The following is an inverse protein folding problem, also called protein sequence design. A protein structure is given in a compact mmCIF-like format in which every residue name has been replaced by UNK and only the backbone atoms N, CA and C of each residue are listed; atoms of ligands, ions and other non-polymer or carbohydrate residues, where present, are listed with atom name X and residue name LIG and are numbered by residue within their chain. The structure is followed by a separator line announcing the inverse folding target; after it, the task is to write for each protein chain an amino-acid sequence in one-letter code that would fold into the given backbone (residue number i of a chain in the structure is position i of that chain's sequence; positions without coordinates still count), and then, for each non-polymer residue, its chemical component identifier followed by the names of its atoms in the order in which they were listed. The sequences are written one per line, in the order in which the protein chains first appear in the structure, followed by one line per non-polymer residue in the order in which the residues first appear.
data_IF_362486691603
#
_entry.id   IF_362486691603
#
_cell.length_a   1.000
_cell.length_b   1.000
_cell.length_c   1.000
_cell.angle_alpha   90.00
_cell.angle_beta   90.00
_cell.angle_gamma   90.00
#
_symmetry.space_group_name_H-M   'P 1'
#
loop_
_entity.id
_entity.type
_entity.pdbx_description
1 polymer ?
#
# COMPACT_ATOMS: atom_id res chain seq x y z
N UNK A 1 21.71 -40.69 -27.22
CA UNK A 1 20.97 -39.43 -28.26
C UNK A 1 19.76 -39.26 -27.83
N UNK A 2 19.71 -37.36 -27.75
CA UNK A 2 18.75 -36.73 -26.80
C UNK A 2 16.95 -37.31 -27.50
N UNK A 3 15.85 -37.04 -26.61
CA UNK A 3 14.67 -36.69 -26.88
C UNK A 3 14.48 -35.47 -25.97
N UNK A 4 15.15 -34.20 -26.51
CA UNK A 4 14.50 -32.91 -26.11
C UNK A 4 13.27 -32.48 -26.39
N UNK A 5 12.43 -32.94 -25.73
CA UNK A 5 11.00 -32.74 -25.60
C UNK A 5 10.98 -31.01 -25.30
N UNK A 6 10.69 -30.32 -25.95
CA UNK A 6 10.43 -29.05 -25.81
C UNK A 6 8.94 -28.70 -25.51
N UNK A 7 9.00 -28.51 -24.12
CA UNK A 7 7.85 -27.43 -23.50
C UNK A 7 8.07 -26.21 -23.93
N UNK A 8 7.20 -25.88 -24.91
CA UNK A 8 6.83 -24.78 -25.18
C UNK A 8 5.83 -24.12 -24.15
N UNK A 9 6.45 -23.93 -22.34
CA UNK A 9 5.41 -23.50 -21.63
C UNK A 9 4.64 -22.16 -21.94
N UNK A 10 3.52 -21.83 -22.49
CA UNK A 10 2.67 -20.58 -22.71
C UNK A 10 2.99 -20.13 -21.25
N UNK A 11 3.53 -18.93 -21.12
CA UNK A 11 3.14 -18.19 -20.18
C UNK A 11 1.84 -17.40 -20.48
N UNK A 12 1.17 -17.51 -19.51
CA UNK A 12 -0.22 -16.65 -19.90
C UNK A 12 0.01 -15.55 -19.28
N UNK A 13 0.02 -14.64 -20.74
CA UNK A 13 0.30 -13.37 -20.62
C UNK A 13 -1.01 -12.74 -20.39
N UNK A 14 -1.98 -13.14 -19.02
CA UNK A 14 -2.73 -12.18 -18.82
C UNK A 14 -2.63 -10.74 -18.32
N UNK A 15 -3.06 -10.35 -19.47
CA UNK A 15 -3.27 -8.28 -20.08
C UNK A 15 -3.46 -8.03 -18.45
N UNK A 16 -2.84 -7.32 -17.77
CA UNK A 16 -3.02 -6.46 -16.87
C UNK A 16 -4.37 -5.61 -16.80
N UNK A 17 -4.83 -5.38 -15.91
CA UNK A 17 -6.45 -4.45 -15.76
C UNK A 17 -5.91 -3.56 -16.17
N UNK A 18 -6.82 -2.71 -16.69
CA UNK A 18 -6.83 -0.90 -16.87
C UNK A 18 -6.57 0.24 -15.38
N UNK A 19 -5.21 0.75 -15.78
CA UNK A 19 -4.81 1.03 -14.80
C UNK A 19 -4.84 3.16 -14.88
N UNK A 20 -5.07 3.63 -14.12
CA UNK A 20 -5.21 4.91 -13.50
C UNK A 20 -4.36 5.61 -13.44
N UNK A 21 -3.78 6.85 -14.04
CA UNK A 21 -2.91 7.61 -13.64
C UNK A 21 -3.34 8.81 -12.71
N UNK A 22 -2.76 9.98 -11.88
CA UNK A 22 -3.32 10.83 -11.48
C UNK A 22 -4.27 11.93 -12.24
N UNK A 23 -4.00 11.74 -13.77
CA UNK A 23 -4.24 12.91 -14.64
C UNK A 23 -5.38 11.89 -15.61
N UNK A 24 -5.80 10.55 -15.08
CA UNK A 24 -7.06 10.03 -15.34
C UNK A 24 -8.18 10.80 -15.07
N UNK A 25 -9.51 11.07 -15.92
CA UNK A 25 -10.69 10.70 -15.42
C UNK A 25 -11.85 10.04 -14.84
N UNK A 26 -11.40 9.73 -13.95
CA UNK A 26 -11.92 8.69 -12.88
C UNK A 26 -12.98 9.30 -11.49
N UNK A 27 -13.64 8.84 -10.98
CA UNK A 27 -14.43 9.11 -9.94
C UNK A 27 -13.56 8.70 -8.93
N UNK A 28 -12.65 7.89 -8.44
CA UNK A 28 -11.86 7.50 -8.00
C UNK A 28 -10.34 8.11 -7.59
N UNK A 29 -10.22 8.96 -8.25
CA UNK A 29 -8.88 10.35 -8.37
C UNK A 29 -9.69 11.85 -8.08
N UNK A 30 -9.59 12.14 -7.32
CA UNK A 30 -9.86 14.03 -7.48
C UNK A 30 -8.66 14.90 -7.37
N UNK A 31 -8.39 15.81 -7.96
CA UNK A 31 -7.35 16.69 -7.39
C UNK A 31 -8.20 17.63 -5.93
N UNK A 32 -7.09 17.92 -4.96
CA UNK A 32 -7.30 18.80 -3.86
C UNK A 32 -8.06 20.27 -4.24
N UNK A 33 -7.63 20.77 -4.75
CA UNK A 33 -7.79 21.56 -5.89
C UNK A 33 -8.19 22.02 -7.19
N UNK A 34 -9.57 22.05 -7.60
CA UNK A 34 -9.85 22.00 -9.20
C UNK A 34 -9.26 23.58 -9.34
N UNK A 35 -8.53 23.54 -10.14
CA UNK A 35 -7.58 25.10 -10.45
C UNK A 35 -9.14 25.44 -11.30
N UNK A 36 -9.39 26.78 -11.02
CA UNK A 36 -10.32 27.92 -11.34
C UNK A 36 -9.71 27.68 -13.19
N UNK A 37 -10.24 27.82 -14.30
CA UNK A 37 -10.00 27.26 -15.24
C UNK A 37 -9.13 29.11 -15.73
N UNK A 38 -8.37 29.49 -15.02
CA UNK A 38 -7.70 30.36 -16.16
C UNK A 38 -6.11 30.40 -15.52
N UNK A 39 -5.73 29.72 -14.41
CA UNK A 39 -4.61 29.58 -14.08
C UNK A 39 -3.88 28.96 -15.21
N UNK A 40 -2.30 30.08 -16.03
CA UNK A 40 -1.75 28.76 -16.35
C UNK A 40 -1.11 27.88 -15.76
N UNK A 41 -0.46 26.63 -16.53
CA UNK A 41 0.31 25.57 -16.11
C UNK A 41 1.06 25.47 -14.98
N UNK A 42 1.02 26.06 -13.78
CA UNK A 42 2.41 25.77 -12.85
C UNK A 42 2.72 24.08 -12.69
N UNK A 43 3.54 23.76 -13.58
CA UNK A 43 4.35 22.68 -14.20
C UNK A 43 4.19 22.29 -12.62
N UNK A 44 3.29 20.99 -12.84
CA UNK A 44 2.72 19.95 -12.28
C UNK A 44 4.37 19.36 -11.78
N UNK A 45 4.75 19.22 -10.39
CA UNK A 45 6.04 18.31 -10.34
C UNK A 45 5.48 16.78 -10.52
N UNK A 46 4.53 16.02 -10.51
CA UNK A 46 3.80 15.17 -11.08
C UNK A 46 4.05 14.28 -12.11
N UNK A 47 4.80 14.00 -12.46
CA UNK A 47 4.38 13.13 -14.26
C UNK A 47 3.20 12.07 -13.66
N UNK A 48 2.41 11.97 -15.26
CA UNK A 48 1.77 11.32 -15.33
C UNK A 48 1.78 9.44 -15.25
N UNK A 49 3.00 9.24 -15.08
CA UNK A 49 3.72 7.56 -14.59
C UNK A 49 3.88 7.41 -13.89
N UNK A 50 4.12 8.05 -12.68
CA UNK A 50 4.86 8.51 -11.36
C UNK A 50 4.02 8.03 -10.05
N UNK A 51 2.96 7.88 -10.41
CA UNK A 51 1.41 7.70 -9.90
C UNK A 51 0.73 6.71 -10.29
N UNK A 52 0.31 5.18 -10.35
CA UNK A 52 -0.86 4.21 -10.84
C UNK A 52 -1.02 3.53 -9.97
N UNK A 53 -2.59 3.78 -10.45
CA UNK A 53 -3.96 2.98 -9.64
C UNK A 53 -4.41 1.54 -11.14
N UNK A 54 -4.70 0.70 -10.11
CA UNK A 54 -5.05 -0.63 -10.71
C UNK A 54 -6.24 -0.69 -9.85
N UNK A 55 -7.46 -0.16 -9.96
CA UNK A 55 -8.75 -0.34 -8.94
C UNK A 55 -8.75 -1.80 -9.03
N UNK A 56 -9.14 -2.61 -10.02
CA UNK A 56 -9.41 -4.05 -9.94
C UNK A 56 -8.48 -5.09 -10.01
N UNK A 57 -7.03 -4.69 -9.33
CA UNK A 57 -6.28 -5.68 -9.48
C UNK A 57 -6.22 -7.22 -9.06
N UNK A 58 -6.98 -7.51 -7.76
CA UNK A 58 -7.15 -8.53 -6.93
C UNK A 58 -8.37 -8.91 -7.33
N UNK A 59 -8.78 -10.14 -7.39
CA UNK A 59 -10.53 -10.92 -7.27
C UNK A 59 -10.48 -10.90 -5.86
N UNK A 60 -12.01 -11.06 -5.05
CA UNK A 60 -12.25 -11.46 -4.12
C UNK A 60 -11.61 -12.81 -3.59
N UNK A 61 -11.41 -13.97 -3.93
CA UNK A 61 -10.77 -15.39 -3.67
C UNK A 61 -9.23 -14.74 -3.31
N UNK A 62 -8.79 -13.78 -3.92
CA UNK A 62 -7.03 -13.56 -3.92
C UNK A 62 -7.06 -12.39 -2.65
N UNK A 63 -8.13 -11.86 -2.74
CA UNK A 63 -8.35 -10.51 -1.33
C UNK A 63 -8.43 -11.56 -0.24
N UNK A 64 -9.20 -12.46 -0.10
CA UNK A 64 -8.99 -13.28 0.81
C UNK A 64 -8.25 -14.12 1.94
N UNK A 65 -7.41 -14.60 0.99
CA UNK A 65 -6.34 -15.71 0.90
C UNK A 65 -5.36 -14.84 1.24
N UNK A 66 -5.09 -12.94 0.62
CA UNK A 66 -4.22 -12.01 1.73
C UNK A 66 -4.40 -11.78 2.78
N UNK A 67 -6.11 -11.51 3.32
CA UNK A 67 -6.34 -11.04 4.06
C UNK A 67 -5.80 -12.12 5.00
N UNK A 68 -6.65 -13.15 5.42
CA UNK A 68 -6.08 -14.44 5.87
C UNK A 68 -4.40 -14.45 6.71
N UNK A 69 -3.63 -14.76 5.15
CA UNK A 69 -2.14 -14.29 5.43
C UNK A 69 -1.58 -13.10 5.99
N UNK A 70 -2.12 -11.95 6.24
CA UNK A 70 -1.89 -11.11 7.32
C UNK A 70 -2.20 -11.15 8.16
N UNK A 71 -3.44 -11.54 8.64
CA UNK A 71 -3.75 -11.72 9.94
C UNK A 71 -3.21 -12.82 10.61
N UNK A 72 -2.77 -13.82 10.28
CA UNK A 72 -1.95 -14.92 10.23
C UNK A 72 -0.48 -14.37 10.75
N UNK A 73 0.27 -13.54 10.04
CA UNK A 73 2.00 -13.28 9.93
C UNK A 73 1.44 -12.18 11.36
N UNK A 74 0.56 -11.15 11.28
CA UNK A 74 0.54 -10.02 12.46
C UNK A 74 0.23 -11.11 13.57
N UNK A 75 -0.39 -12.18 13.81
CA UNK A 75 -1.00 -12.74 14.63
C UNK A 75 0.70 -13.65 15.72
N UNK A 76 1.45 -13.93 14.83
CA UNK A 76 2.48 -14.30 15.56
C UNK A 76 3.68 -13.46 15.84
N UNK A 77 3.55 -12.45 15.45
CA UNK A 77 4.88 -11.29 15.87
C UNK A 77 4.20 -10.91 17.61
N UNK A 78 3.45 -11.03 18.21
CA UNK A 78 3.35 -11.15 19.86
C UNK A 78 3.09 -12.06 20.52
N UNK A 79 3.75 -14.02 20.42
CA UNK A 79 4.02 -14.56 21.06
C UNK A 79 4.62 -14.53 22.09
N UNK A 80 5.13 -13.06 21.90
CA UNK A 80 5.96 -12.68 23.48
C UNK A 80 5.29 -12.28 24.72
N UNK A 81 4.17 -11.27 24.07
CA UNK A 81 3.46 -10.10 24.62
C UNK A 81 2.20 -10.75 25.54
N UNK A 82 1.87 -11.95 25.37
CA UNK A 82 0.94 -12.60 26.38
C UNK A 82 1.29 -12.52 27.48
N UNK A 83 2.30 -12.26 27.92
CA UNK A 83 2.52 -12.48 29.34
C UNK A 83 2.67 -10.82 30.34
N UNK A 84 2.84 -9.91 29.04
CA UNK A 84 2.66 -8.65 29.28
C UNK A 84 1.30 -8.10 29.68
N UNK A 85 0.21 -8.65 28.68
CA UNK A 85 -1.13 -7.69 28.46
C UNK A 85 -2.25 -8.67 29.68
N UNK A 86 -1.76 -9.07 30.95
CA UNK A 86 -2.42 -9.25 31.46
C UNK A 86 -1.92 -8.52 33.26
N UNK A 87 -1.02 -7.62 33.04
CA UNK A 87 -0.52 -6.63 33.94
C UNK A 87 -1.42 -5.44 33.34
N UNK A 88 -2.04 -5.15 32.41
CA UNK A 88 -2.32 -3.41 32.07
C UNK A 88 -4.28 -3.81 31.61
N UNK A 89 -4.76 -3.91 32.25
CA UNK A 89 -6.54 -4.37 31.99
C UNK A 89 -6.60 -2.97 32.20
N UNK A 90 -6.91 -2.06 31.75
CA UNK A 90 -7.43 -0.86 31.35
C UNK A 90 -7.00 0.39 30.41
N UNK A 91 -7.79 -0.25 28.86
CA UNK A 91 -7.69 0.71 27.81
C UNK A 91 -8.44 0.22 26.81
N UNK A 92 -10.07 0.53 26.81
CA UNK A 92 -10.64 -0.15 26.28
C UNK A 92 -10.69 0.58 24.77
N UNK A 93 -10.76 -0.26 23.22
CA UNK A 93 -10.69 0.42 22.43
C UNK A 93 -11.71 -0.62 21.45
N UNK A 94 -13.05 0.13 21.30
CA UNK A 94 -14.49 -0.82 20.55
C UNK A 94 -14.23 -2.21 19.98
N UNK A 95 -14.88 -2.82 20.76
CA UNK A 95 -15.48 -3.80 20.47
C UNK A 95 -17.02 -3.50 19.63
N UNK A 96 -16.56 -3.78 18.04
CA UNK A 96 -17.45 -3.59 17.38
C UNK A 96 -18.03 -4.53 17.48
N UNK A 97 -19.42 -5.16 18.00
CA UNK A 97 -20.73 -6.00 17.93
C UNK A 97 -20.82 -6.85 16.54
N UNK A 98 -20.09 -8.05 16.65
CA UNK A 98 -20.40 -8.82 15.59
C UNK A 98 -21.99 -9.56 15.44
N UNK A 99 -22.71 -8.74 14.52
CA UNK A 99 -24.08 -8.64 13.89
C UNK A 99 -24.42 -8.61 12.25
N UNK A 100 -23.27 -8.85 11.57
CA UNK A 100 -23.72 -8.99 10.24
C UNK A 100 -22.41 -8.13 9.38
N UNK A 101 -21.46 -8.35 9.60
CA UNK A 101 -20.16 -8.24 8.97
C UNK A 101 -20.08 -8.77 7.69
N UNK A 102 -20.23 -8.21 5.90
CA UNK A 102 -20.34 -8.68 4.55
C UNK A 102 -18.68 -8.45 4.43
N UNK A 103 -18.48 -9.35 2.84
CA UNK A 103 -17.24 -9.12 1.98
C UNK A 103 -16.31 -9.87 2.93
N UNK A 104 -14.70 -8.78 3.08
CA UNK A 104 -13.59 -9.04 3.42
C UNK A 104 -13.83 -8.77 5.26
N UNK A 105 -14.61 -8.14 5.76
CA UNK A 105 -14.91 -7.39 6.83
C UNK A 105 -15.35 -8.70 8.00
N UNK A 106 -15.92 -9.98 7.26
CA UNK A 106 -16.03 -11.14 8.13
C UNK A 106 -14.71 -11.74 8.58
N UNK A 107 -13.81 -11.42 8.10
CA UNK A 107 -12.24 -12.02 8.48
C UNK A 107 -11.35 -11.46 9.99
N UNK A 108 -11.59 -10.22 9.83
CA UNK A 108 -11.56 -9.51 11.46
C UNK A 108 -12.44 -9.90 12.53
N UNK A 109 -12.39 -11.42 12.81
CA UNK A 109 -12.83 -11.50 13.93
C UNK A 109 -12.23 -11.89 15.55
N UNK A 110 -10.93 -11.34 15.38
CA UNK A 110 -9.98 -11.33 16.41
C UNK A 110 -10.03 -9.83 17.54
N UNK A 111 -9.80 -10.08 18.84
CA UNK A 111 -9.25 -9.11 19.47
C UNK A 111 -8.02 -8.52 19.07
N UNK A 112 -8.08 -7.46 18.55
CA UNK A 112 -6.57 -6.57 17.78
C UNK A 112 -6.01 -5.98 18.94
N UNK A 113 -4.53 -6.32 19.55
CA UNK A 113 -3.78 -5.02 20.09
C UNK A 113 -3.40 -4.43 18.95
N UNK A 114 -3.63 -2.99 18.83
CA UNK A 114 -3.09 -1.71 18.15
C UNK A 114 -1.84 -0.84 19.17
N UNK A 115 -1.09 -0.18 18.26
CA UNK A 115 -0.29 0.18 18.89
C UNK A 115 -0.78 1.76 18.60
N UNK A 116 -0.84 2.67 19.38
CA UNK A 116 -1.25 3.98 19.56
C UNK A 116 -0.52 5.30 18.73
N UNK A 117 0.63 4.34 18.56
CA UNK A 117 1.84 5.25 17.62
C UNK A 117 3.52 4.74 16.83
N UNK A 118 3.76 4.80 16.18
CA UNK A 118 4.64 4.46 15.75
C UNK A 118 5.92 4.88 15.88
N UNK A 119 7.88 4.64 15.64
CA UNK A 119 8.84 5.05 15.85
C UNK A 119 8.61 6.60 15.77
N UNK A 120 7.93 6.92 14.57
CA UNK A 120 8.31 7.83 13.63
C UNK A 120 6.84 9.01 13.80
N UNK A 121 6.21 8.50 14.52
CA UNK A 121 4.80 9.02 14.94
C UNK A 121 3.93 9.37 13.88
N UNK A 122 3.85 8.76 12.56
CA UNK A 122 3.17 8.69 11.53
C UNK A 122 2.24 8.02 11.28
N UNK A 123 2.39 6.77 11.82
CA UNK A 123 0.60 5.77 11.99
C UNK A 123 0.50 6.00 13.43
N UNK A 124 -0.94 5.60 13.47
CA UNK A 124 -1.94 5.56 14.42
C UNK A 124 -2.77 4.36 14.56
N UNK A 125 -3.18 3.72 15.71
CA UNK A 125 -3.84 2.77 16.10
C UNK A 125 -3.93 1.49 14.97
N UNK A 126 -2.68 0.83 14.76
CA UNK A 126 -2.20 0.23 13.96
C UNK A 126 -1.28 -1.11 14.20
N UNK A 127 -0.91 -2.26 13.99
CA UNK A 127 0.11 -2.96 14.06
C UNK A 127 0.74 -3.53 12.55
N UNK A 128 1.91 -3.81 12.43
CA UNK A 128 2.38 -4.49 11.80
C UNK A 128 3.58 -5.28 11.63
N UNK A 129 3.86 -6.02 10.73
CA UNK A 129 4.63 -6.89 10.35
C UNK A 129 5.83 -7.02 9.25
N UNK A 130 6.69 -7.71 9.31
CA UNK A 130 7.33 -7.98 7.90
C UNK A 130 7.23 -9.17 7.51
N UNK A 131 6.65 -9.47 6.07
CA UNK A 131 6.06 -10.68 5.77
C UNK A 131 7.94 -11.13 4.79
N UNK A 132 8.31 -11.59 6.43
CA UNK A 132 9.48 -12.67 5.98
C UNK A 132 9.29 -14.26 5.82
N UNK A 133 8.37 -14.95 5.82
CA UNK A 133 7.73 -16.20 5.98
C UNK A 133 6.60 -16.54 5.27
N UNK A 134 6.22 -17.03 4.43
CA UNK A 134 4.52 -17.83 4.53
C UNK A 134 4.00 -18.86 5.10
N UNK A 135 2.85 -19.48 5.18
CA UNK A 135 2.14 -20.45 6.15
C UNK A 135 2.94 -21.87 5.72
N UNK A 136 3.20 -22.99 6.85
CA UNK A 136 3.67 -23.96 6.26
C UNK A 136 2.72 -25.08 5.28
N UNK A 137 1.40 -24.96 5.15
CA UNK A 137 0.46 -24.90 4.35
C UNK A 137 -0.15 -23.80 3.67
N UNK A 138 0.35 -23.29 2.78
CA UNK A 138 -0.26 -21.97 2.35
C UNK A 138 -1.54 -22.27 1.45
N UNK A 139 -2.37 -21.36 1.43
CA UNK A 139 -3.73 -21.76 0.42
C UNK A 139 -3.13 -21.30 -1.16
N UNK A 140 -3.54 -22.17 -2.07
CA UNK A 140 -3.21 -22.62 -3.52
C UNK A 140 -3.28 -21.40 -4.14
N UNK A 141 -4.00 -20.47 -3.95
CA UNK A 141 -4.03 -19.10 -4.33
C UNK A 141 -2.75 -18.29 -3.77
N UNK A 142 -2.22 -18.16 -2.78
CA UNK A 142 -1.36 -17.25 -2.51
C UNK A 142 -0.09 -16.89 -3.26
N UNK A 143 0.62 -18.58 -3.46
CA UNK A 143 1.81 -18.10 -3.98
C UNK A 143 1.47 -17.30 -5.33
N UNK A 144 0.69 -17.64 -6.39
CA UNK A 144 0.27 -17.51 -7.75
C UNK A 144 0.01 -15.79 -7.38
N UNK A 145 -0.65 -15.69 -6.49
CA UNK A 145 -1.43 -13.76 -6.43
C UNK A 145 -0.23 -12.68 -5.76
N UNK A 146 0.71 -13.80 -5.11
CA UNK A 146 2.18 -12.95 -4.52
C UNK A 146 3.01 -12.67 -5.36
N UNK A 147 3.38 -13.85 -6.51
CA UNK A 147 4.20 -13.76 -7.27
C UNK A 147 3.55 -12.70 -8.72
N UNK A 148 2.36 -12.84 -8.70
CA UNK A 148 1.71 -11.63 -9.63
C UNK A 148 1.23 -10.12 -9.00
N UNK A 149 1.62 -9.89 -7.81
CA UNK A 149 1.82 -8.52 -7.23
C UNK A 149 3.89 -8.16 -7.52
N UNK A 150 4.69 -9.23 -7.26
CA UNK A 150 5.72 -8.67 -7.13
C UNK A 150 6.09 -8.79 -9.01
N UNK A 151 5.29 -9.93 -9.64
CA UNK A 151 5.66 -8.96 -10.95
C UNK A 151 5.62 -7.77 -11.34
N UNK A 152 4.41 -7.60 -11.10
CA UNK A 152 3.95 -5.97 -11.14
C UNK A 152 5.09 -4.89 -10.55
N UNK A 153 5.65 -5.11 -9.17
CA UNK A 153 6.65 -4.32 -8.40
C UNK A 153 7.71 -4.39 -9.57
N UNK A 154 8.40 -5.45 -9.81
CA UNK A 154 9.82 -5.49 -10.43
C UNK A 154 9.45 -4.69 -12.13
N UNK A 155 8.10 -5.01 -12.59
CA UNK A 155 8.10 -4.35 -14.10
C UNK A 155 7.67 -2.94 -13.80
N UNK A 156 7.62 -2.33 -12.25
CA UNK A 156 7.71 -0.74 -12.27
C UNK A 156 9.05 -0.40 -11.50
N UNK A 157 9.93 -0.93 -11.87
CA UNK A 157 11.65 -0.38 -11.65
C UNK A 157 12.30 -0.18 -13.16
N UNK A 158 13.15 0.52 -12.69
CA UNK A 158 14.18 0.96 -14.45
C UNK A 158 14.77 -0.17 -14.33
N UNK A 159 14.78 -0.72 -15.80
CA UNK A 159 15.67 -1.48 -16.15
C UNK A 159 17.31 -1.69 -15.35
N UNK A 160 17.67 -2.66 -14.79
CA UNK A 160 18.90 -2.86 -14.31
C UNK A 160 19.14 -4.67 -14.80
N UNK A 161 20.96 -4.34 -15.33
CA UNK A 161 21.10 -5.82 -15.43
C UNK A 161 21.52 -6.79 -14.28
N UNK A 162 21.19 -6.37 -13.03
CA UNK A 162 20.69 -7.10 -12.14
C UNK A 162 19.32 -7.82 -11.80
N UNK A 163 18.28 -7.23 -12.97
CA UNK A 163 17.38 -7.86 -12.05
C UNK A 163 16.72 -8.58 -13.32
N UNK A 164 18.20 -9.80 -13.64
CA UNK A 164 17.48 -11.04 -14.41
C UNK A 164 17.11 -12.22 -13.50
N UNK A 165 17.10 -11.97 -12.04
CA UNK A 165 17.07 -12.98 -11.53
C UNK A 165 15.82 -13.34 -10.76
N UNK A 166 14.96 -14.42 -11.63
CA UNK A 166 13.61 -15.01 -11.18
C UNK A 166 14.19 -15.68 -9.47
N UNK A 167 13.96 -14.79 -7.65
CA UNK A 167 14.34 -15.42 -7.42
C UNK A 167 12.96 -16.43 -6.55
N UNK A 168 13.15 -17.37 -6.82
CA UNK A 168 12.31 -18.53 -6.02
C UNK A 168 11.84 -18.24 -4.85
N UNK A 169 11.90 -17.04 -4.21
CA UNK A 169 12.02 -16.58 -2.85
C UNK A 169 10.56 -15.83 -2.55
N UNK A 170 9.73 -16.04 -1.60
CA UNK A 170 8.75 -15.52 -1.07
C UNK A 170 8.94 -14.66 0.13
N UNK A 171 8.94 -13.75 0.75
CA UNK A 171 8.99 -12.45 -0.39
C UNK A 171 10.53 -12.63 -1.77
N UNK A 172 10.69 -11.65 -2.62
CA UNK A 172 11.86 -11.49 -3.52
C UNK A 172 13.36 -11.40 -2.40
N UNK A 173 14.48 -11.10 -3.29
CA UNK A 173 14.92 -10.49 -2.30
C UNK A 173 15.50 -9.06 -2.91
N UNK A 174 16.18 -8.18 -2.36
CA UNK A 174 15.98 -6.95 -2.34
C UNK A 174 14.45 -6.31 -2.09
N UNK A 175 13.55 -6.84 -1.68
CA UNK A 175 12.23 -6.14 -1.44
C UNK A 175 11.98 -6.38 0.15
N UNK A 176 11.46 -5.14 0.72
CA UNK A 176 10.81 -4.74 1.97
C UNK A 176 8.77 -5.00 2.00
N UNK A 177 9.18 -5.91 2.48
CA UNK A 177 7.31 -6.23 2.11
C UNK A 177 6.59 -6.09 3.85
N UNK A 178 6.24 -5.23 3.82
CA UNK A 178 5.06 -5.15 5.28
C UNK A 178 3.76 -5.48 5.08
N UNK A 179 3.10 -6.14 5.90
CA UNK A 179 1.90 -6.03 6.46
C UNK A 179 1.41 -4.96 7.71
N UNK A 180 0.71 -4.08 7.04
CA UNK A 180 0.14 -3.06 8.06
C UNK A 180 -1.51 -3.24 8.21
N UNK A 181 -1.77 -3.52 8.95
CA UNK A 181 -3.39 -3.20 9.86
C UNK A 181 -3.90 -2.35 10.56
N UNK A 182 -4.79 -1.46 9.59
CA UNK A 182 -4.97 -0.95 10.52
C UNK A 182 -6.56 -0.77 11.20
N UNK A 183 -6.51 -0.48 12.21
CA UNK A 183 -7.81 -0.53 12.83
C UNK A 183 -9.06 0.47 11.99
N UNK A 184 -10.05 0.39 12.37
CA UNK A 184 -11.16 1.43 12.04
C UNK A 184 -11.22 2.67 12.16
N UNK A 185 -10.84 2.88 13.09
CA UNK A 185 -10.17 4.52 13.29
C UNK A 185 -8.77 4.90 13.30
N UNK A 186 -7.69 4.15 12.94
CA UNK A 186 -6.64 4.21 12.34
C UNK A 186 -6.09 5.03 11.12
N UNK A 187 -5.04 5.32 10.91
CA UNK A 187 -4.80 6.70 10.31
C UNK A 187 -3.12 6.35 10.00
N UNK A 188 -2.89 6.96 8.59
CA UNK A 188 -1.79 7.66 8.65
C UNK A 188 -1.60 9.11 8.03
N UNK A 189 -0.18 9.74 8.88
CA UNK A 189 -0.15 11.01 9.12
C UNK A 189 0.26 10.98 7.18
N UNK A 190 0.46 12.70 6.87
CA UNK A 190 1.04 12.84 5.88
C UNK A 190 2.77 12.47 6.28
N UNK A 191 3.58 11.89 5.15
CA UNK A 191 4.56 12.02 5.30
C UNK A 191 5.52 11.53 3.84
N UNK A 192 6.80 11.28 3.75
CA UNK A 192 7.50 10.73 2.89
C UNK A 192 8.19 9.59 3.23
N UNK A 193 8.11 8.55 2.77
CA UNK A 193 8.84 7.13 3.22
C UNK A 193 10.56 7.08 3.74
N UNK A 194 10.92 7.19 4.59
CA UNK A 194 12.51 7.16 4.49
C UNK A 194 13.53 6.86 3.89
N UNK A 195 14.14 7.57 2.88
CA UNK A 195 14.88 7.63 2.07
C UNK A 195 16.08 6.48 1.99
N UNK A 196 16.17 6.28 3.19
CA UNK A 196 17.53 5.59 3.66
C UNK A 196 16.85 3.70 3.71
N UNK A 197 15.48 3.58 4.06
CA UNK A 197 15.00 2.28 4.29
C UNK A 197 13.92 1.98 3.18
N UNK A 198 13.97 2.63 2.26
CA UNK A 198 12.87 2.51 1.00
C UNK A 198 13.79 3.14 -0.15
N UNK A 199 13.47 2.33 -1.35
CA UNK A 199 14.43 2.64 -2.59
C UNK A 199 14.33 3.66 -3.93
N UNK A 200 13.57 2.94 -4.60
CA UNK A 200 12.85 4.37 -5.65
C UNK A 200 11.21 3.97 -5.46
N UNK A 201 10.41 3.20 -5.56
CA UNK A 201 9.46 2.33 -5.69
C UNK A 201 8.97 2.10 -4.92
N UNK A 202 7.04 2.38 -4.14
CA UNK A 202 6.41 1.69 -3.51
C UNK A 202 5.22 1.13 -3.99
N UNK A 203 4.68 0.01 -3.81
CA UNK A 203 3.76 -0.57 -4.20
C UNK A 203 2.68 -0.93 -3.29
N UNK A 204 1.63 0.13 -3.11
CA UNK A 204 0.92 -0.83 -1.92
C UNK A 204 -0.64 -1.55 -2.65
N UNK A 205 -0.70 -2.61 -1.60
CA UNK A 205 -2.00 -3.27 -2.22
C UNK A 205 -2.83 -3.24 -0.71
N UNK A 206 -4.46 -2.92 -1.38
CA UNK A 206 -5.22 -2.33 -0.11
C UNK A 206 -6.52 -3.39 -0.37
N UNK A 207 -6.71 -3.76 1.18
CA UNK A 207 -7.23 -5.04 1.48
C UNK A 207 -8.34 -4.69 2.46
N UNK A 208 -9.79 -4.94 2.35
CA UNK A 208 -10.96 -4.53 3.44
C UNK A 208 -10.99 -3.01 3.08
N UNK A 209 -11.60 -2.67 4.43
CA UNK A 209 -12.32 -1.56 4.39
C UNK A 209 -11.86 -0.49 3.49
N UNK A 210 -12.43 0.52 2.33
CA UNK A 210 -11.87 1.44 1.41
C UNK A 210 -11.46 2.57 2.06
N UNK A 211 -10.35 3.33 1.98
CA UNK A 211 -9.42 4.69 2.48
C UNK A 211 -9.36 5.38 1.58
N UNK A 212 -9.43 6.99 1.95
CA UNK A 212 -8.93 7.73 1.04
C UNK A 212 -7.32 7.97 1.18
N UNK A 213 -6.90 7.74 0.13
CA UNK A 213 -5.07 8.19 0.23
C UNK A 213 -4.87 9.60 -0.49
N UNK A 214 -4.44 10.34 0.34
CA UNK A 214 -3.69 12.07 -0.23
C UNK A 214 -2.51 11.84 -0.11
N UNK A 215 -1.99 12.71 -1.62
CA UNK A 215 -1.05 13.05 -1.82
C UNK A 215 -1.40 14.33 -1.91
N UNK A 216 0.06 15.19 -1.03
CA UNK A 216 0.26 16.66 -1.10
C UNK A 216 1.78 17.25 -1.56
N UNK A 217 1.90 17.82 -1.96
CA UNK A 217 3.07 18.38 -2.72
C UNK A 217 3.83 18.79 -1.27
N UNK A 218 5.20 18.84 -1.38
CA UNK A 218 5.85 19.09 0.00
C UNK A 218 6.43 20.14 -1.01
N UNK A 219 6.39 21.36 0.11
CA UNK A 219 6.93 22.23 -0.13
C UNK A 219 8.71 22.83 0.50
N UNK A 220 9.62 23.07 0.05
CA UNK A 220 10.71 23.57 0.40
C UNK A 220 10.57 24.67 1.18
N UNK A 221 11.58 25.10 2.01
CA UNK A 221 11.51 26.31 2.71
C UNK A 221 12.43 27.30 1.68
N UNK A 222 12.69 27.11 0.92
CA UNK A 222 13.31 27.79 -0.45
C UNK A 222 11.93 28.30 -1.22
N UNK A 223 11.24 27.38 -1.45
CA UNK A 223 9.80 27.67 -2.22
C UNK A 223 9.03 29.21 -1.57
N UNK A 224 9.17 29.77 -1.50
CA UNK A 224 8.13 31.31 -0.80
C UNK A 224 7.27 31.24 -1.02
N UNK A 225 6.81 31.99 0.05
CA UNK A 225 5.40 31.91 0.55
C UNK A 225 3.55 32.12 -0.39
N UNK A 226 4.33 32.75 -1.80
CA UNK A 226 3.34 32.65 -2.78
C UNK A 226 3.45 31.18 -3.58
N UNK A 227 3.90 30.49 -3.40
CA UNK A 227 4.06 28.94 -3.93
C UNK A 227 3.25 27.80 -2.79
N UNK A 228 3.13 28.03 -1.53
CA UNK A 228 2.75 27.34 -0.46
C UNK A 228 0.92 27.33 -0.44
N UNK A 229 0.52 28.65 -1.32
CA UNK A 229 -1.13 28.85 -1.47
C UNK A 229 -2.10 28.23 -2.12
N UNK A 230 -1.27 27.44 -3.05
CA UNK A 230 -1.56 26.56 -4.00
C UNK A 230 -0.90 24.79 -3.63
N UNK A 231 -2.45 24.27 -2.59
CA UNK A 231 -2.20 23.00 -2.38
C UNK A 231 -2.04 21.74 -3.23
N UNK A 232 -1.52 21.72 -4.11
CA UNK A 232 -1.23 20.78 -5.50
C UNK A 232 -0.86 19.72 -5.04
N UNK A 233 -2.50 18.56 -5.18
CA UNK A 233 -2.21 17.38 -4.88
C UNK A 233 -3.42 16.25 -5.63
N UNK A 234 -3.68 15.19 -4.89
CA UNK A 234 -4.65 14.31 -5.56
C UNK A 234 -5.34 13.60 -3.98
N UNK A 235 -6.62 13.10 -4.34
CA UNK A 235 -7.07 12.00 -3.43
C UNK A 235 -7.27 10.74 -4.06
N UNK A 236 -7.28 9.76 -3.58
CA UNK A 236 -7.51 8.99 -4.70
C UNK A 236 -8.13 7.78 -3.47
N UNK A 237 -9.27 7.26 -3.92
CA UNK A 237 -10.38 6.19 -3.75
C UNK A 237 -9.53 4.76 -3.28
N UNK A 238 -9.29 4.29 -2.75
CA UNK A 238 -8.61 3.02 -2.64
C UNK A 238 -9.37 1.62 -1.73
N UNK A 239 -10.04 1.24 -3.29
CA UNK A 239 -10.77 0.44 -2.90
C UNK A 239 -10.24 -1.06 -2.33
N UNK A 240 -11.11 -1.88 -2.01
CA UNK A 240 -10.12 -3.24 -1.96
C UNK A 240 -10.08 -4.65 -2.95
N UNK A 241 -8.70 -4.72 -3.40
CA UNK A 241 -7.98 -5.56 -4.31
C UNK A 241 -7.34 -4.53 -4.93
N UNK A 242 -7.60 -3.00 -4.72
CA UNK A 242 -6.62 -2.59 -5.56
C UNK A 242 -5.42 -2.02 -5.21
N UNK A 243 -4.12 -1.66 -6.36
CA UNK A 243 -2.71 -2.16 -6.42
C UNK A 243 -2.65 -0.86 -6.44
N UNK A 244 -1.48 0.26 -6.22
CA UNK A 244 -1.05 1.41 -6.34
C UNK A 244 0.40 1.42 -6.48
N UNK A 245 0.99 2.62 -6.92
CA UNK A 245 2.26 2.61 -7.44
C UNK A 245 3.19 3.65 -6.87
N UNK A 246 3.90 4.08 -6.35
CA UNK A 246 4.65 5.43 -6.01
C UNK A 246 5.90 5.52 -6.76
N UNK A 247 6.30 6.26 -7.62
CA UNK A 247 7.47 5.95 -7.95
C UNK A 247 8.10 7.60 -8.10
N UNK A 248 9.77 8.03 -8.24
CA UNK A 248 10.58 8.87 -8.77
C UNK A 248 9.52 10.72 -8.42
N UNK A 249 9.12 11.37 -8.99
CA UNK A 249 8.42 12.53 -8.48
C UNK A 249 7.57 12.38 -7.58
N UNK A 250 6.49 11.58 -7.52
CA UNK A 250 5.52 11.32 -6.48
C UNK A 250 5.98 10.85 -5.29
N UNK A 251 6.80 9.90 -5.20
CA UNK A 251 7.83 9.10 -3.96
C UNK A 251 8.67 10.42 -3.72
N UNK A 252 8.94 11.15 -4.01
CA UNK A 252 10.33 12.15 -3.70
C UNK A 252 9.72 13.05 -2.94
N UNK A 253 8.52 13.71 -4.01
CA UNK A 253 8.08 15.04 -4.12
C UNK A 253 6.74 15.33 -3.49
N UNK A 254 6.21 14.44 -3.02
CA UNK A 254 4.75 14.22 -2.19
C UNK A 254 4.62 13.80 -0.93
N UNK A 255 4.52 14.01 -0.16
CA UNK A 255 3.72 13.52 1.44
C UNK A 255 2.43 12.82 1.20
N UNK A 256 2.29 11.38 1.61
CA UNK A 256 1.08 10.85 1.43
C UNK A 256 0.16 10.42 3.00
N UNK A 257 -0.60 10.00 2.81
CA UNK A 257 -1.31 9.83 4.07
C UNK A 257 -2.49 8.75 3.92
N UNK A 258 -3.26 8.13 4.93
CA UNK A 258 -4.43 7.01 4.65
C UNK A 258 -5.01 8.10 5.33
N UNK A 259 -6.21 8.60 5.14
CA UNK A 259 -7.41 9.65 5.67
C UNK A 259 -8.48 8.97 6.88
N UNK A 260 -8.52 9.20 8.36
CA UNK A 260 -9.19 9.00 8.87
C UNK A 260 -11.07 8.71 8.21
N UNK A 261 -11.64 7.66 8.94
CA UNK A 261 -13.34 7.99 7.78
C UNK A 261 -13.77 9.22 8.39
N UNK A 262 -13.50 10.02 9.49
CA UNK A 262 -14.38 11.41 9.87
C UNK A 262 -13.57 12.13 9.60
N UNK A 263 -12.43 12.51 8.69
CA UNK A 263 -12.19 13.33 7.42
C UNK A 263 -13.50 13.80 6.23
N UNK A 264 -13.88 15.05 5.96
CA UNK A 264 -14.52 15.01 4.92
C UNK A 264 -14.22 14.52 3.69
N UNK A 265 -12.91 13.91 3.23
CA UNK A 265 -12.56 13.79 2.33
C UNK A 265 -12.65 12.20 2.05
N UNK A 266 -13.03 11.33 3.31
CA UNK A 266 -14.21 10.30 3.17
C UNK A 266 -15.32 10.12 2.57
N UNK A 267 -15.98 11.42 2.16
CA UNK A 267 -17.22 11.52 1.29
C UNK A 267 -17.01 11.37 -0.38
N UNK A 268 -17.14 10.66 -1.10
CA UNK A 268 -16.79 10.15 -2.66
C UNK A 268 -18.61 9.91 -3.20
N UNK A 269 -18.86 10.74 -4.49
CA UNK A 269 -20.09 10.91 -4.74
C UNK A 269 -21.22 10.88 -3.66
N UNK A 270 -21.13 12.08 -2.49
CA UNK A 270 -21.91 11.89 -1.69
C UNK A 270 -21.98 11.10 -0.68
N UNK A 271 -21.56 10.03 -0.81
CA UNK A 271 -21.23 8.60 -0.04
C UNK A 271 -20.30 8.94 0.82
N UNK A 272 -20.65 8.70 2.26
CA UNK A 272 -19.20 8.51 2.94
C UNK A 272 -18.52 6.88 3.18
N UNK A 273 -17.39 7.01 2.98
CA UNK A 273 -17.03 5.42 2.88
C UNK A 273 -17.59 4.72 4.28
N UNK A 274 -17.25 3.43 4.35
CA UNK A 274 -17.72 2.44 5.17
C UNK A 274 -16.69 2.13 6.19
N UNK A 275 -16.99 2.12 7.63
CA UNK A 275 -15.52 2.12 8.73
C UNK A 275 -15.56 1.02 8.81
N UNK A 276 -14.33 0.56 8.56
CA UNK A 276 -14.11 -0.61 9.32
C UNK A 276 -12.42 -1.37 9.09
N UNK A 277 -12.21 -2.50 9.25
CA UNK A 277 -10.60 -3.11 9.44
C UNK A 277 -10.26 -2.69 7.59
N UNK A 278 -8.51 -2.14 7.57
CA UNK A 278 -8.09 -2.37 6.54
C UNK A 278 -6.89 -3.08 6.60
N UNK A 279 -6.31 -3.56 6.11
CA UNK A 279 -4.93 -4.52 5.39
C UNK A 279 -4.20 -4.10 4.11
N UNK A 280 -2.75 -3.53 4.80
CA UNK A 280 -2.27 -3.28 3.37
C UNK A 280 -1.15 -4.06 3.60
N UNK A 281 -0.74 -4.35 2.26
CA UNK A 281 0.51 -4.99 1.81
C UNK A 281 1.47 -3.99 0.72
N UNK A 282 2.51 -3.51 2.06
CA UNK A 282 3.79 -2.23 1.30
C UNK A 282 4.94 -2.71 0.98
N UNK A 283 5.39 -3.10 -0.73
CA UNK A 283 6.54 -3.45 -1.09
C UNK A 283 7.54 -2.13 -1.59
N UNK A 284 8.51 -2.28 -1.16
CA UNK A 284 9.24 -1.48 -1.09
C UNK A 284 10.68 -2.20 -1.84
N UNK A 285 11.18 -1.43 -2.99
CA UNK A 285 12.71 -1.68 -3.22
C UNK A 285 13.80 -1.57 -2.10
N UNK A 286 14.61 -2.76 -1.82
CA UNK A 286 16.22 -2.20 -0.71
C UNK A 286 16.55 -0.86 -1.35
N UNK A 287 16.85 0.51 -0.64
CA UNK A 287 17.87 1.60 -0.97
C UNK A 287 18.95 0.75 -1.88
N UNK A 288 19.57 1.87 -2.74
CA UNK A 288 20.55 1.52 -3.13
C UNK A 288 21.43 1.52 -2.13
N UNK A 289 22.33 0.68 -2.21
CA UNK A 289 23.34 0.68 -1.24
C UNK A 289 24.56 1.69 -1.86
N UNK A 290 25.02 2.11 -0.67
CA UNK A 290 25.81 3.37 -1.28
C UNK A 290 26.97 2.99 -1.93
N UNK A 291 26.84 3.45 -2.86
CA UNK A 291 27.76 2.85 -4.14
C UNK A 291 29.32 2.59 -3.73
N UNK A 292 29.72 1.77 -3.88
CA UNK A 292 31.74 1.38 -4.61
C UNK A 292 31.53 2.62 -5.24
N UNK A 293 31.07 3.07 -5.65
CA UNK A 293 31.46 4.64 -6.50
C UNK A 293 32.65 5.22 -6.28
N UNK A 294 33.37 4.72 -5.43
CA UNK A 294 34.96 4.96 -5.68
C UNK A 294 35.93 3.76 -6.55
N UNK A 295 35.83 4.25 -7.48
CA UNK A 295 37.13 3.02 -8.53
C UNK A 295 37.07 4.26 -9.75
#
# INVERSE_FOLDING_TARGET
MNPLRILKHRLSTTSLPPALTLHSHSPLIRPLHPSSSTATPALTLAKPDDFVLYPNFLNEEEQEVLVATGLWKLGRSRGGDRRRARRQKGASAGAVSDTGAKGLQRLFTGEYAFEEGHYDSVIHDYRESLLSTLPSSPHPLLVPTLNRIYALFFSSLPPSPATATETATLPPAGTLTHILHLSPVGSILPHVDNLEASGRVILGVSLGAERTLRLRRKFSDREGERTRTEEEGWEVRLGSGSVYIQRDSIRYGYEHSILPFDDPSSIWDGEKLEMGHRISIMIRDAPPKPDLLRG
#
